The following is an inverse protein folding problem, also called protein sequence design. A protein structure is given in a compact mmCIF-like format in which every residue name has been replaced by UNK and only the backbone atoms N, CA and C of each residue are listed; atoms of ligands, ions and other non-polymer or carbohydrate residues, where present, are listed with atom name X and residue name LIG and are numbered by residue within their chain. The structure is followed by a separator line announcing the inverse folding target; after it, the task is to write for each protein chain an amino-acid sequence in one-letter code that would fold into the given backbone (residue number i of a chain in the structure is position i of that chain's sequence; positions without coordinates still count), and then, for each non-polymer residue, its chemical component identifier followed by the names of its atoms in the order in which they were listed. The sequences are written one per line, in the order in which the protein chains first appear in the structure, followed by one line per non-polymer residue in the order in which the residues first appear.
data_IF_258130601331
#
_entry.id   IF_258130601331
#
_cell.length_a   1.000
_cell.length_b   1.000
_cell.length_c   1.000
_cell.angle_alpha   90.00
_cell.angle_beta   90.00
_cell.angle_gamma   90.00
#
_symmetry.space_group_name_H-M   'P 1'
#
loop_
_entity.id
_entity.type
_entity.pdbx_description
1 polymer ?
#
# COMPACT_ATOMS: atom_id res chain seq x y z
N UNK A 1 -77.49 -12.60 1.69
CA UNK A 1 -76.88 -11.34 1.32
C UNK A 1 -76.60 -10.58 2.40
N UNK A 2 -75.14 -10.48 2.61
CA UNK A 2 -74.67 -9.35 3.47
C UNK A 2 -72.56 -9.60 3.30
N UNK A 3 -72.03 -11.02 2.55
CA UNK A 3 -70.49 -11.60 3.56
C UNK A 3 -69.59 -10.91 2.12
N UNK A 4 -70.45 -10.51 1.05
CA UNK A 4 -69.75 -9.59 0.09
C UNK A 4 -69.06 -8.41 -0.40
N UNK A 5 -69.75 -7.51 0.55
CA UNK A 5 -70.25 -6.13 0.34
C UNK A 5 -68.42 -5.52 1.22
N UNK A 6 -68.14 -6.00 2.08
CA UNK A 6 -66.89 -5.97 3.51
C UNK A 6 -65.57 -6.13 2.54
N UNK A 7 -65.67 -7.21 1.70
CA UNK A 7 -64.16 -7.46 1.03
C UNK A 7 -63.73 -6.96 -0.09
N UNK A 8 -65.04 -6.57 -0.46
CA UNK A 8 -64.94 -5.77 -2.09
C UNK A 8 -64.58 -4.11 -1.81
N UNK A 9 -65.07 -3.72 -0.55
CA UNK A 9 -64.50 -2.18 0.16
C UNK A 9 -63.24 -2.22 0.81
N UNK A 10 -62.79 -3.06 1.18
CA UNK A 10 -61.11 -3.43 1.59
C UNK A 10 -60.39 -3.74 0.82
N UNK A 11 -60.81 -4.51 -0.35
CA UNK A 11 -59.78 -4.53 -1.84
C UNK A 11 -59.73 -3.30 -2.79
N UNK A 12 -61.03 -2.11 -2.31
CA UNK A 12 -60.82 -0.62 -3.31
C UNK A 12 -59.77 -0.10 -2.11
N UNK A 13 -59.93 -0.04 -0.97
CA UNK A 13 -59.52 0.77 0.36
C UNK A 13 -57.74 0.09 0.54
N UNK A 14 -57.74 -0.59 0.44
CA UNK A 14 -56.49 -1.39 0.81
C UNK A 14 -55.81 -1.42 -0.26
N UNK A 15 -55.94 -2.22 -1.37
CA UNK A 15 -55.43 -2.64 -2.50
C UNK A 15 -54.17 -1.81 -2.79
N UNK A 16 -54.96 -0.40 -3.07
CA UNK A 16 -53.39 0.43 -3.63
C UNK A 16 -52.35 0.83 -2.75
N UNK A 17 -53.05 1.14 -1.70
CA UNK A 17 -51.73 0.98 -0.14
C UNK A 17 -51.35 -0.15 -0.49
N UNK A 18 -51.35 -1.77 -0.48
CA UNK A 18 -50.23 -2.57 -0.56
C UNK A 18 -49.30 -3.09 -1.50
N UNK A 19 -50.12 -2.18 -3.03
CA UNK A 19 -49.59 -2.18 -3.93
C UNK A 19 -48.30 -0.63 -3.80
N UNK A 20 -48.87 -0.01 -3.15
CA UNK A 20 -47.33 0.72 -2.97
C UNK A 20 -46.38 0.40 -1.79
N UNK A 21 -46.86 0.05 -0.75
CA UNK A 21 -46.37 -1.30 0.05
C UNK A 21 -45.11 -2.05 -0.35
N UNK A 22 -46.09 -2.83 -1.33
CA UNK A 22 -45.44 -3.96 -2.15
C UNK A 22 -44.05 -3.36 -3.02
N UNK A 23 -44.56 -2.26 -3.58
CA UNK A 23 -43.49 -1.41 -4.77
C UNK A 23 -42.03 -0.35 -3.83
N UNK A 24 -42.54 -0.17 -2.46
CA UNK A 24 -41.42 0.85 -2.05
C UNK A 24 -41.00 -0.75 -1.30
N UNK A 25 -41.24 -1.55 -0.62
CA UNK A 25 -40.70 -3.11 -0.35
C UNK A 25 -39.58 -3.33 -1.34
N UNK A 26 -39.65 -3.69 -2.24
CA UNK A 26 -39.25 -4.09 -3.54
C UNK A 26 -38.06 -3.14 -4.11
N UNK A 27 -38.13 -2.17 -4.13
CA UNK A 27 -36.94 -0.83 -4.30
C UNK A 27 -36.18 -1.09 -2.88
N UNK A 28 -36.53 -1.13 -1.80
CA UNK A 28 -35.38 -1.15 -0.62
C UNK A 28 -34.70 -2.42 -0.53
N UNK A 29 -35.62 -3.76 -1.10
CA UNK A 29 -34.76 -4.69 -1.20
C UNK A 29 -34.01 -4.92 -2.00
N UNK A 30 -34.22 -4.47 -3.41
CA UNK A 30 -33.39 -4.43 -4.84
C UNK A 30 -32.46 -3.50 -4.25
N UNK A 31 -32.66 -2.79 -3.79
CA UNK A 31 -31.35 -1.44 -3.31
C UNK A 31 -29.96 -1.92 -2.15
N UNK A 32 -31.38 -3.07 -1.31
CA UNK A 32 -29.72 -3.06 -0.23
C UNK A 32 -29.24 -4.63 -0.46
N UNK A 33 -29.87 -5.03 -1.73
CA UNK A 33 -29.56 -6.26 -2.53
C UNK A 33 -28.20 -6.19 -3.41
N UNK A 34 -28.50 -4.70 -4.27
CA UNK A 34 -27.32 -4.16 -5.51
C UNK A 34 -26.26 -3.98 -4.43
N UNK A 35 -26.57 -2.88 -2.94
CA UNK A 35 -25.41 -2.78 -2.30
C UNK A 35 -24.66 -4.11 -1.57
N UNK A 36 -24.94 -4.66 -1.58
CA UNK A 36 -24.64 -6.53 -0.92
C UNK A 36 -23.75 -7.18 -2.03
N UNK A 37 -24.33 -6.91 -3.10
CA UNK A 37 -23.95 -7.68 -4.47
C UNK A 37 -22.46 -7.18 -4.44
N UNK A 38 -22.65 -5.96 -4.62
CA UNK A 38 -21.40 -5.16 -4.53
C UNK A 38 -20.17 -5.06 -3.75
N UNK A 39 -20.44 -5.74 -2.25
CA UNK A 39 -19.69 -6.25 -0.86
C UNK A 39 -19.22 -7.59 -1.65
N UNK A 40 -20.07 -8.44 -1.96
CA UNK A 40 -19.22 -10.01 -2.22
C UNK A 40 -18.32 -10.08 -3.72
N UNK A 41 -18.82 -9.13 -4.44
CA UNK A 41 -18.62 -8.89 -5.53
C UNK A 41 -16.16 -8.37 -5.00
N UNK A 42 -16.88 -7.58 -4.18
CA UNK A 42 -15.65 -6.94 -3.61
C UNK A 42 -14.72 -7.94 -2.64
N UNK A 43 -15.38 -8.34 -1.95
CA UNK A 43 -14.35 -10.10 -1.16
C UNK A 43 -14.05 -11.03 -2.24
N UNK A 44 -14.71 -10.91 -3.43
CA UNK A 44 -14.48 -12.06 -4.70
C UNK A 44 -13.26 -11.50 -5.36
N UNK A 45 -12.52 -10.25 -5.57
CA UNK A 45 -12.11 -9.32 -5.90
C UNK A 45 -10.78 -9.42 -5.47
N UNK A 46 -10.71 -9.28 -3.93
CA UNK A 46 -9.45 -9.01 -2.67
C UNK A 46 -9.13 -10.89 -2.96
N UNK A 47 -9.85 -11.34 -2.80
CA UNK A 47 -9.70 -12.97 -2.71
C UNK A 47 -8.56 -13.68 -3.93
N UNK A 48 -8.89 -13.20 -4.65
CA UNK A 48 -8.83 -13.65 -6.29
C UNK A 48 -7.26 -13.23 -6.65
N UNK A 49 -6.84 -14.22 -7.06
CA UNK A 49 -5.50 -13.74 -8.25
C UNK A 49 -5.69 -13.18 -9.44
N UNK A 50 -5.80 -11.70 -9.10
CA UNK A 50 -6.03 -10.38 -9.76
C UNK A 50 -7.09 -9.13 -9.27
N UNK A 51 -6.61 -8.11 -8.98
CA UNK A 51 -7.05 -6.72 -8.44
C UNK A 51 -7.83 -6.37 -10.10
N UNK A 52 -8.90 -6.75 -9.69
CA UNK A 52 -10.16 -5.80 -11.35
C UNK A 52 -9.76 -4.41 -11.10
N UNK A 53 -9.89 -4.53 -12.71
CA UNK A 53 -10.25 -2.78 -13.28
C UNK A 53 -11.53 -1.81 -12.23
N UNK A 54 -12.19 -1.98 -11.87
CA UNK A 54 -12.85 -1.50 -10.68
C UNK A 54 -12.65 -1.10 -9.75
N UNK A 55 -11.38 -2.01 -9.04
CA UNK A 55 -11.07 -1.80 -8.06
C UNK A 55 -9.66 -1.13 -8.20
N UNK A 56 -9.28 -0.60 -9.12
CA UNK A 56 -7.94 0.05 -9.84
C UNK A 56 -9.17 1.37 -9.94
N UNK A 57 -9.83 1.43 -10.45
CA UNK A 57 -10.80 2.72 -10.95
C UNK A 57 -12.01 3.35 -9.81
N UNK A 58 -11.49 3.17 -8.63
CA UNK A 58 -11.90 3.91 -7.17
C UNK A 58 -13.32 3.77 -7.22
N UNK A 59 -13.99 3.00 -8.26
CA UNK A 59 -15.49 3.39 -8.48
C UNK A 59 -16.34 2.84 -7.51
N UNK A 60 -15.71 2.15 -6.44
CA UNK A 60 -16.61 1.64 -5.41
C UNK A 60 -16.28 2.50 -4.43
N UNK A 61 -15.40 3.13 -4.27
CA UNK A 61 -14.88 4.00 -3.11
C UNK A 61 -15.14 5.37 -2.75
N UNK A 62 -15.80 5.70 -4.30
CA UNK A 62 -16.77 7.13 -4.66
C UNK A 62 -18.30 7.17 -4.09
N UNK A 63 -18.46 5.61 -4.27
CA UNK A 63 -20.04 5.89 -3.76
C UNK A 63 -20.03 5.41 -2.16
N UNK A 64 -19.13 5.65 -1.50
CA UNK A 64 -19.11 5.81 0.17
C UNK A 64 -18.97 7.26 0.57
N UNK A 65 -18.57 8.21 -0.65
CA UNK A 65 -17.47 9.04 -0.05
C UNK A 65 -18.77 10.35 -0.56
N UNK A 66 -18.93 11.11 0.21
CA UNK A 66 -19.70 12.64 -0.24
C UNK A 66 -18.80 13.38 -1.34
N UNK A 67 -19.65 13.62 -2.52
CA UNK A 67 -19.27 14.10 -4.01
C UNK A 67 -18.05 15.26 -3.58
N UNK A 68 -18.41 16.33 -2.38
CA UNK A 68 -16.86 17.18 -2.81
C UNK A 68 -16.26 16.57 -1.68
N UNK A 69 -16.26 15.52 -1.69
CA UNK A 69 -14.66 15.05 -1.00
C UNK A 69 -13.67 14.07 -1.80
N UNK A 70 -14.60 13.75 -2.87
CA UNK A 70 -14.15 13.05 -3.54
C UNK A 70 -12.99 13.42 -4.57
N UNK A 71 -12.82 14.40 -4.83
CA UNK A 71 -11.43 15.27 -5.28
C UNK A 71 -10.27 15.09 -4.44
N UNK A 72 -10.56 14.83 -2.63
CA UNK A 72 -8.99 14.70 -1.93
C UNK A 72 -8.21 13.42 -2.45
N UNK A 73 -9.53 12.11 -2.82
CA UNK A 73 -8.93 11.12 -2.96
C UNK A 73 -8.52 10.50 -4.95
N UNK A 74 -8.93 11.22 -5.26
CA UNK A 74 -9.11 10.87 -7.00
C UNK A 74 -8.34 11.84 -7.67
N UNK A 75 -8.29 12.94 -7.29
CA UNK A 75 -8.11 14.27 -7.68
C UNK A 75 -9.12 14.23 -8.99
N UNK A 76 -8.30 15.04 -9.96
CA UNK A 76 -9.16 15.32 -11.01
C UNK A 76 -8.81 14.71 -12.12
N UNK A 77 -9.76 13.73 -11.90
CA UNK A 77 -9.81 12.17 -12.91
C UNK A 77 -9.90 12.07 -14.54
N UNK A 78 -10.50 13.07 -15.16
CA UNK A 78 -10.40 14.10 -16.31
C UNK A 78 -9.11 13.77 -16.71
N UNK A 79 -7.75 14.29 -16.03
CA UNK A 79 -6.36 14.06 -16.56
C UNK A 79 -6.04 12.81 -17.00
N UNK A 80 -5.08 12.18 -17.63
CA UNK A 80 -4.67 11.13 -17.89
C UNK A 80 -4.11 9.83 -17.36
N UNK A 81 -3.36 10.76 -16.00
CA UNK A 81 -2.36 9.78 -15.50
C UNK A 81 -2.75 9.94 -13.91
N UNK A 82 -2.53 9.08 -12.85
CA UNK A 82 -2.59 8.72 -11.57
C UNK A 82 -1.95 10.46 -10.93
N UNK A 83 -0.27 10.33 -11.24
CA UNK A 83 0.12 11.49 -10.94
C UNK A 83 -0.26 13.06 -11.22
N UNK A 84 -0.97 12.96 -12.43
CA UNK A 84 -1.47 14.10 -13.23
C UNK A 84 -2.75 14.36 -12.69
N UNK A 85 -3.90 13.53 -11.66
CA UNK A 85 -4.65 13.59 -11.26
C UNK A 85 -4.55 13.96 -9.66
N UNK A 86 -3.39 13.67 -9.12
CA UNK A 86 -2.99 14.13 -7.59
C UNK A 86 -2.78 15.43 -7.83
N UNK A 87 -1.90 16.11 -8.74
CA UNK A 87 -1.29 17.34 -9.34
C UNK A 87 -2.23 18.24 -8.91
N UNK A 88 -3.52 17.83 -9.28
CA UNK A 88 -4.84 18.85 -9.25
C UNK A 88 -4.88 19.07 -7.76
N UNK A 89 -4.71 18.63 -6.97
CA UNK A 89 -4.98 18.61 -5.84
C UNK A 89 -3.98 19.42 -4.79
N UNK A 90 -3.15 18.80 -5.03
CA UNK A 90 -1.76 20.76 -4.74
C UNK A 90 -1.73 21.81 -5.74
N UNK A 91 -2.62 21.74 -6.50
CA UNK A 91 -2.85 23.38 -7.80
C UNK A 91 -3.69 24.06 -6.58
N UNK A 92 -4.65 22.97 -6.59
CA UNK A 92 -6.01 23.73 -5.16
C UNK A 92 -4.82 24.40 -3.84
N UNK A 93 -4.03 23.95 -3.64
CA UNK A 93 -3.54 24.38 -2.08
C UNK A 93 -1.51 24.13 -2.37
N UNK A 94 -1.20 25.11 -3.07
CA UNK A 94 0.49 24.96 -3.53
C UNK A 94 1.58 25.39 -2.72
N UNK A 95 0.88 25.72 -1.04
CA UNK A 95 1.98 25.62 0.07
C UNK A 95 1.73 24.81 0.30
N UNK A 96 0.81 23.77 0.25
CA UNK A 96 0.64 22.17 1.27
C UNK A 96 1.53 21.52 0.28
N UNK A 97 2.52 20.70 1.67
CA UNK A 97 3.82 19.88 1.17
C UNK A 97 3.05 18.30 0.97
N UNK A 98 2.14 18.00 1.93
CA UNK A 98 1.19 16.94 2.16
C UNK A 98 1.24 16.43 0.29
N UNK A 99 0.56 17.23 -0.11
CA UNK A 99 0.01 17.37 -1.38
C UNK A 99 0.68 17.19 -2.63
N UNK A 100 1.38 17.74 -2.54
CA UNK A 100 3.04 18.04 -2.77
C UNK A 100 3.67 16.09 -3.02
N UNK A 101 4.32 15.92 -1.98
CA UNK A 101 4.37 14.21 -1.65
C UNK A 101 3.75 13.36 -2.02
N UNK A 102 2.34 13.66 -1.79
CA UNK A 102 1.39 12.80 -2.51
C UNK A 102 1.64 12.65 -4.04
N UNK A 103 1.57 13.50 -4.42
CA UNK A 103 1.76 13.77 -6.07
C UNK A 103 2.92 13.11 -6.69
N UNK A 104 4.26 13.28 -5.87
CA UNK A 104 5.54 12.46 -6.25
C UNK A 104 5.73 11.39 -6.16
N UNK A 105 5.02 10.53 -5.25
CA UNK A 105 4.93 9.58 -4.85
C UNK A 105 3.96 8.80 -6.34
N UNK A 106 2.66 9.02 -6.49
CA UNK A 106 2.21 8.83 -7.54
C UNK A 106 2.45 9.28 -9.15
N UNK A 107 3.59 10.38 -9.10
CA UNK A 107 4.73 10.64 -10.51
C UNK A 107 5.85 9.58 -10.42
N UNK A 108 6.40 9.32 -9.49
CA UNK A 108 7.32 7.96 -9.25
C UNK A 108 6.75 6.57 -9.85
N UNK A 109 5.32 6.52 -9.17
CA UNK A 109 4.52 4.91 -9.75
C UNK A 109 4.26 5.68 -11.20
N UNK A 110 3.62 6.18 -11.93
CA UNK A 110 3.73 6.65 -12.97
C UNK A 110 5.16 6.31 -14.27
N UNK A 111 5.87 6.58 -13.39
CA UNK A 111 7.09 6.50 -14.40
C UNK A 111 7.79 4.91 -14.10
N UNK A 112 7.25 4.28 -12.98
CA UNK A 112 7.80 2.95 -13.18
C UNK A 112 6.88 1.74 -13.62
N UNK A 113 5.76 2.59 -14.09
CA UNK A 113 4.84 1.64 -14.87
C UNK A 113 4.95 1.64 -16.10
N UNK A 114 6.19 0.73 -16.28
CA UNK A 114 6.58 0.25 -18.07
C UNK A 114 5.42 -1.06 -18.20
N UNK A 115 4.27 -0.68 -18.87
CA UNK A 115 3.48 -1.65 -19.49
C UNK A 115 4.80 -1.93 -20.70
N UNK A 116 4.22 -3.34 -21.29
CA UNK A 116 4.92 -3.85 -22.31
C UNK A 116 4.74 -3.14 -23.76
N UNK A 117 5.91 -2.29 -23.46
CA UNK A 117 5.96 -2.18 -25.28
C UNK A 117 5.43 -0.29 -25.01
N UNK A 118 5.09 0.23 -24.37
CA UNK A 118 4.65 1.49 -23.88
C UNK A 118 5.73 2.11 -23.18
N UNK A 119 6.38 3.50 -23.92
CA UNK A 119 6.92 4.02 -22.91
C UNK A 119 6.37 4.86 -21.80
N UNK A 120 6.99 5.07 -20.46
CA UNK A 120 6.31 5.65 -19.66
C UNK A 120 5.75 6.81 -19.55
N UNK A 121 4.36 7.49 -19.00
CA UNK A 121 3.64 8.18 -18.88
C UNK A 121 4.35 9.67 -19.00
N UNK A 122 5.81 9.43 -18.01
CA UNK A 122 6.12 10.72 -17.25
C UNK A 122 8.02 10.70 -17.84
N UNK A 123 8.15 11.35 -18.29
CA UNK A 123 10.15 11.80 -18.77
C UNK A 123 11.02 11.54 -17.82
N UNK A 124 12.13 11.14 -17.47
CA UNK A 124 13.16 11.50 -16.45
C UNK A 124 13.30 13.16 -16.38
N UNK A 125 12.95 13.74 -17.83
CA UNK A 125 13.57 15.29 -17.10
C UNK A 125 11.81 15.93 -16.23
N UNK A 126 11.18 15.00 -16.69
CA UNK A 126 9.68 15.98 -15.62
C UNK A 126 9.91 15.40 -14.94
N UNK A 127 10.35 14.19 -14.20
CA UNK A 127 10.49 13.56 -12.82
C UNK A 127 11.36 14.40 -12.22
N UNK A 128 12.50 14.60 -12.69
CA UNK A 128 13.79 15.31 -11.85
C UNK A 128 13.45 16.27 -11.38
N UNK A 129 12.77 17.33 -12.47
CA UNK A 129 11.84 18.92 -12.37
C UNK A 129 11.11 18.88 -10.75
N UNK A 130 9.93 17.86 -10.88
CA UNK A 130 9.03 17.90 -10.12
C UNK A 130 9.87 17.61 -8.74
N UNK A 131 10.78 16.77 -8.55
CA UNK A 131 11.61 16.36 -7.37
C UNK A 131 12.16 17.38 -7.02
N UNK A 132 13.01 17.91 -8.00
CA UNK A 132 13.47 19.18 -7.26
C UNK A 132 13.24 20.78 -6.82
N UNK A 133 11.14 20.34 -7.66
CA UNK A 133 10.95 21.51 -6.90
C UNK A 133 10.87 20.86 -5.25
N UNK A 134 9.88 19.81 -5.68
CA UNK A 134 9.57 19.30 -3.95
C UNK A 134 10.75 19.45 -2.88
N UNK A 135 12.24 19.50 -3.29
CA UNK A 135 13.33 20.07 -2.47
C UNK A 135 13.55 21.65 -2.22
N UNK A 136 12.81 22.38 -2.82
CA UNK A 136 12.31 24.06 -2.96
C UNK A 136 11.53 24.05 -2.17
N UNK A 137 10.46 23.22 -2.17
CA UNK A 137 9.28 23.43 -0.80
C UNK A 137 9.01 22.76 0.45
N UNK A 138 10.22 22.05 0.28
CA UNK A 138 10.19 21.18 1.85
C UNK A 138 11.87 20.82 2.00
N UNK A 139 13.04 21.81 2.03
CA UNK A 139 14.47 21.35 1.75
C UNK A 139 15.03 20.91 2.94
N UNK A 140 14.43 20.66 4.07
CA UNK A 140 15.16 19.84 5.21
C UNK A 140 14.35 18.32 4.92
N UNK A 141 13.42 18.48 3.98
CA UNK A 141 13.25 16.56 3.59
C UNK A 141 14.06 15.78 2.44
N UNK A 142 14.49 14.87 3.42
CA UNK A 142 15.11 13.54 2.40
C UNK A 142 14.70 13.35 1.68
N UNK A 143 13.11 13.06 1.69
CA UNK A 143 12.21 12.39 1.24
C UNK A 143 12.90 12.39 -0.14
N UNK A 144 12.99 13.23 -0.81
CA UNK A 144 13.25 14.18 -2.84
C UNK A 144 14.54 12.98 -2.52
N UNK A 145 15.90 13.39 -2.76
CA UNK A 145 16.75 12.83 -2.32
C UNK A 145 17.46 11.59 -2.63
N UNK A 146 16.49 11.23 -1.44
CA UNK A 146 16.74 9.35 -1.58
C UNK A 146 15.96 8.86 -2.84
N UNK A 147 14.20 9.33 -3.12
CA UNK A 147 13.42 8.95 -4.26
C UNK A 147 14.77 8.92 -5.73
N UNK A 148 15.52 10.37 -5.67
CA UNK A 148 16.25 10.88 -7.00
C UNK A 148 17.36 9.67 -6.82
N UNK A 149 18.31 9.80 -5.58
CA UNK A 149 19.33 8.73 -6.06
C UNK A 149 18.54 7.25 -6.13
N UNK A 150 17.91 6.72 -5.42
CA UNK A 150 17.43 5.50 -6.34
C UNK A 150 16.99 5.19 -7.54
N UNK A 151 16.91 6.32 -8.01
CA UNK A 151 15.65 6.62 -9.82
C UNK A 151 17.03 6.11 -9.99
N UNK A 152 18.27 7.04 -10.15
CA UNK A 152 19.97 7.73 -10.98
C UNK A 152 19.92 6.04 -10.55
N UNK A 153 20.48 5.84 -9.79
CA UNK A 153 21.03 4.10 -9.33
C UNK A 153 20.36 3.03 -10.53
N UNK A 154 18.79 2.98 -10.35
CA UNK A 154 18.03 2.24 -11.08
C UNK A 154 18.54 2.01 -12.55
N UNK A 155 18.48 3.83 -13.03
CA UNK A 155 18.83 3.84 -14.34
C UNK A 155 20.54 3.37 -15.02
N UNK A 156 21.21 3.35 -13.74
CA UNK A 156 22.34 3.18 -13.96
C UNK A 156 22.78 2.12 -13.69
N UNK A 157 22.24 1.06 -13.30
CA UNK A 157 22.63 -0.57 -13.01
C UNK A 157 21.34 -1.24 -13.16
N UNK A 158 21.40 -2.42 -13.79
CA UNK A 158 20.28 -3.72 -13.83
C UNK A 158 20.59 -4.85 -12.74
N UNK A 159 20.00 -5.87 -12.30
CA UNK A 159 19.91 -6.55 -11.28
C UNK A 159 19.82 -8.08 -12.46
N UNK A 160 21.01 -8.52 -12.59
CA UNK A 160 21.61 -9.72 -13.03
C UNK A 160 21.55 -11.04 -11.88
N UNK A 161 20.27 -11.83 -12.50
CA UNK A 161 20.77 -13.43 -11.88
C UNK A 161 21.01 -14.06 -12.56
N UNK A 162 22.40 -14.77 -12.13
CA UNK A 162 23.34 -15.88 -12.84
C UNK A 162 22.64 -17.13 -11.71
N UNK A 163 21.27 -17.94 -12.45
CA UNK A 163 21.09 -19.09 -12.00
C UNK A 163 22.30 -20.34 -11.73
N UNK A 164 23.43 -20.28 -12.54
CA UNK A 164 24.64 -21.28 -12.67
C UNK A 164 25.47 -20.74 -11.27
N UNK A 165 25.82 -20.04 -10.96
CA UNK A 165 26.64 -19.50 -10.00
C UNK A 165 26.20 -19.03 -8.95
N UNK A 166 24.37 -19.40 -8.69
CA UNK A 166 23.64 -18.82 -7.70
C UNK A 166 24.37 -17.51 -7.14
N UNK A 167 24.80 -16.42 -7.90
CA UNK A 167 25.23 -14.86 -7.40
C UNK A 167 23.98 -14.47 -8.83
N UNK A 168 23.43 -13.19 -7.66
CA UNK A 168 22.95 -12.53 -7.99
C UNK A 168 23.71 -10.98 -7.88
N UNK A 169 23.87 -10.23 -8.84
CA UNK A 169 24.71 -9.13 -9.18
C UNK A 169 24.01 -7.68 -9.57
N UNK A 170 24.84 -6.55 -9.09
CA UNK A 170 23.82 -4.91 -9.89
C UNK A 170 25.00 -5.14 -11.05
N UNK A 171 24.74 -5.41 -12.16
CA UNK A 171 25.60 -4.74 -13.42
C UNK A 171 25.71 -2.97 -13.39
N UNK A 172 26.38 -2.61 -13.27
CA UNK A 172 26.57 -0.85 -13.43
C UNK A 172 27.23 -1.09 -14.99
N UNK A 173 25.77 -0.46 -15.53
CA UNK A 173 25.84 0.23 -17.11
C UNK A 173 26.44 1.55 -17.28
N UNK A 174 26.15 2.49 -16.58
CA UNK A 174 25.93 3.99 -15.79
C UNK A 174 26.81 4.59 -15.28
N UNK A 175 28.03 4.33 -14.89
CA UNK A 175 28.64 5.20 -13.91
C UNK A 175 28.72 6.29 -13.46
N UNK A 176 28.23 7.60 -14.17
CA UNK A 176 28.07 8.45 -14.18
C UNK A 176 26.42 8.80 -13.50
N UNK A 177 25.35 8.26 -13.57
CA UNK A 177 24.33 8.10 -13.05
C UNK A 177 24.86 7.79 -11.39
N UNK A 178 25.66 6.53 -11.10
CA UNK A 178 26.11 5.94 -10.04
C UNK A 178 26.68 7.15 -9.21
N UNK A 179 27.61 7.66 -10.07
CA UNK A 179 28.26 8.95 -9.24
C UNK A 179 26.87 9.72 -8.41
N UNK A 180 26.07 10.57 -9.99
CA UNK A 180 25.38 11.69 -9.37
C UNK A 180 24.26 10.75 -8.74
N UNK A 181 23.98 9.52 -8.29
CA UNK A 181 23.18 8.62 -7.25
C UNK A 181 23.82 8.96 -5.99
N UNK A 182 25.08 8.94 -6.06
CA UNK A 182 26.20 8.75 -4.62
C UNK A 182 25.96 10.51 -4.24
N UNK A 183 26.03 10.91 -5.09
CA UNK A 183 25.81 12.75 -4.59
C UNK A 183 24.72 12.91 -3.83
N UNK A 184 23.63 12.42 -4.67
CA UNK A 184 22.27 12.93 -4.14
C UNK A 184 21.82 12.26 -2.66
N UNK A 185 22.57 10.88 -2.49
CA UNK A 185 22.49 9.80 -1.38
C UNK A 185 23.37 10.90 -0.06
N UNK A 186 24.42 11.45 -0.26
CA UNK A 186 25.05 12.28 0.69
C UNK A 186 24.29 13.70 0.91
N UNK A 187 23.34 14.43 -0.49
CA UNK A 187 22.30 15.57 0.35
C UNK A 187 21.40 14.76 1.18
N UNK A 188 20.91 13.66 1.25
CA UNK A 188 20.00 13.17 1.45
C UNK A 188 19.79 12.50 2.86
N UNK A 189 21.45 12.31 3.36
CA UNK A 189 21.92 11.88 5.03
C UNK A 189 22.16 13.21 5.26
N UNK A 190 22.49 13.85 4.89
CA UNK A 190 22.73 15.55 5.48
C UNK A 190 21.31 16.01 5.54
N UNK A 191 20.46 15.49 5.50
CA UNK A 191 18.93 16.30 6.17
C UNK A 191 17.99 16.18 7.37
N UNK A 192 17.68 16.73 8.00
CA UNK A 192 17.59 16.48 9.68
C UNK A 192 16.24 15.38 9.57
N UNK A 193 15.49 15.61 8.00
CA UNK A 193 14.04 14.15 8.65
C UNK A 193 14.06 13.84 7.04
N UNK A 194 13.12 12.38 7.54
CA UNK A 194 12.05 12.24 6.01
C UNK A 194 11.04 11.81 6.04
N UNK A 195 10.05 12.54 5.67
CA UNK A 195 8.86 12.81 5.23
C UNK A 195 8.28 12.31 4.08
N UNK A 196 7.24 11.42 4.13
CA UNK A 196 6.18 11.23 2.84
C UNK A 196 4.75 11.77 3.24
N UNK A 197 4.86 12.28 4.08
CA UNK A 197 3.69 12.62 4.59
C UNK A 197 2.13 12.10 4.41
N UNK A 198 2.40 10.31 4.26
CA UNK A 198 1.75 9.19 4.20
C UNK A 198 0.35 9.43 4.85
N UNK A 199 0.84 9.08 6.48
CA UNK A 199 -0.25 9.10 7.26
C UNK A 199 -0.86 10.46 7.84
N UNK A 200 -0.43 11.90 7.42
CA UNK A 200 -1.74 12.93 7.47
C UNK A 200 -2.33 13.17 6.73
N UNK A 201 -1.91 12.68 5.07
CA UNK A 201 -2.92 12.87 4.09
C UNK A 201 -3.76 11.20 4.19
N UNK A 202 -3.33 10.51 4.51
CA UNK A 202 -4.78 9.40 4.97
C UNK A 202 -5.62 9.34 6.01
N UNK A 203 -4.49 10.16 7.33
CA UNK A 203 -6.11 10.40 8.20
C UNK A 203 -7.04 11.82 8.06
N UNK A 204 -6.59 12.59 7.30
CA UNK A 204 -7.46 13.42 6.40
C UNK A 204 -8.58 12.84 5.19
N UNK A 205 -8.48 11.70 4.72
CA UNK A 205 -8.74 11.07 3.69
C UNK A 205 -9.92 10.04 4.66
N UNK A 206 -9.06 9.56 5.58
CA UNK A 206 -10.18 7.94 6.44
C UNK A 206 -11.04 9.05 7.25
N UNK A 207 -11.35 10.46 7.74
CA UNK A 207 -11.53 11.32 8.12
C UNK A 207 -13.31 11.48 7.26
N UNK A 208 -13.05 11.14 5.99
CA UNK A 208 -14.34 11.43 5.29
C UNK A 208 -14.85 10.08 5.01
N UNK A 209 -14.41 9.26 5.35
CA UNK A 209 -15.17 7.71 5.27
C UNK A 209 -16.19 7.60 6.38
N UNK A 210 -17.50 7.30 5.99
CA UNK A 210 -18.54 6.76 7.13
C UNK A 210 -18.10 5.95 8.60
N UNK A 211 -18.45 6.46 9.59
CA UNK A 211 -18.20 6.38 11.01
C UNK A 211 -18.84 4.17 10.55
N UNK A 212 -17.51 3.56 11.37
CA UNK A 212 -17.06 2.37 11.13
C UNK A 212 -18.32 1.08 11.73
N UNK A 213 -19.58 1.98 11.73
CA UNK A 213 -20.66 1.08 12.03
C UNK A 213 -21.07 -0.31 10.89
N UNK A 214 -21.29 -0.69 10.05
CA UNK A 214 -21.34 -1.32 9.44
C UNK A 214 -20.29 -2.46 8.37
N UNK A 215 -20.40 -3.71 8.06
CA UNK A 215 -18.99 -3.94 7.47
C UNK A 215 -18.72 -3.68 5.90
N UNK A 216 -19.43 -3.22 5.19
CA UNK A 216 -19.16 -2.48 4.05
C UNK A 216 -18.22 -1.31 4.13
N UNK A 217 -18.56 -0.82 5.47
CA UNK A 217 -17.88 0.43 5.54
C UNK A 217 -16.24 0.11 6.32
N UNK A 218 -16.37 -0.98 7.28
CA UNK A 218 -14.63 -1.76 7.05
C UNK A 218 -14.10 -1.68 5.65
N UNK A 219 -14.98 -2.46 5.02
CA UNK A 219 -14.75 -2.81 3.57
C UNK A 219 -13.87 -2.08 2.78
N UNK A 220 -15.06 -0.69 2.50
CA UNK A 220 -14.19 0.07 1.40
C UNK A 220 -13.13 0.71 1.94
N UNK A 221 -13.58 1.08 3.44
CA UNK A 221 -11.82 2.02 4.09
C UNK A 221 -10.89 1.02 3.76
N UNK A 222 -10.34 -0.57 4.26
CA UNK A 222 -9.79 -1.64 3.62
C UNK A 222 -9.11 -1.52 2.11
N UNK A 223 -10.22 -1.87 1.70
CA UNK A 223 -9.86 -1.25 -0.06
C UNK A 223 -9.08 -0.21 -0.44
N UNK A 224 -9.63 0.79 -0.03
CA UNK A 224 -8.57 2.31 -0.18
C UNK A 224 -7.55 2.34 0.54
N UNK A 225 -7.13 1.67 1.77
CA UNK A 225 -5.83 1.20 1.82
C UNK A 225 -5.18 0.50 1.56
N UNK A 226 -5.58 -0.53 0.95
CA UNK A 226 -4.71 -1.89 0.17
C UNK A 226 -4.59 -1.64 -1.51
N UNK A 227 -5.24 -0.04 -1.70
CA UNK A 227 -5.03 0.17 -3.32
C UNK A 227 -3.96 1.43 -3.28
N UNK A 228 -3.27 1.97 -1.90
CA UNK A 228 -2.07 2.87 -1.91
C UNK A 228 -0.99 2.47 -2.73
N UNK A 229 -0.57 3.09 -3.51
CA UNK A 229 0.79 3.06 -3.91
C UNK A 229 2.19 3.33 -2.94
N UNK A 230 2.62 2.03 -2.95
CA UNK A 230 4.41 2.45 -2.04
C UNK A 230 5.33 2.10 -3.24
N UNK A 231 5.14 3.10 -4.57
CA UNK A 231 6.36 2.79 -5.54
C UNK A 231 7.66 3.01 -5.25
N UNK A 232 7.81 3.78 -4.46
CA UNK A 232 9.31 4.35 -4.07
C UNK A 232 10.21 3.69 -2.78
N UNK A 233 9.38 2.36 -1.90
CA UNK A 233 9.95 1.50 -1.14
C UNK A 233 10.88 0.77 -1.83
N UNK A 234 10.13 0.06 -2.96
CA UNK A 234 11.19 -0.94 -4.09
C UNK A 234 12.76 -0.33 -4.09
N UNK A 235 12.42 0.72 -4.78
CA UNK A 235 13.81 1.69 -5.83
C UNK A 235 14.55 1.67 -4.29
N UNK A 236 14.16 2.15 -3.17
CA UNK A 236 15.18 2.77 -1.97
C UNK A 236 15.73 1.51 -1.42
N UNK A 237 15.02 0.42 -1.12
CA UNK A 237 15.80 -1.26 -0.86
C UNK A 237 16.76 -1.61 -2.08
N UNK A 238 16.14 -1.16 -3.02
CA UNK A 238 17.16 -1.30 -4.49
C UNK A 238 18.74 -0.83 -4.03
N UNK A 239 18.55 0.23 -3.79
CA UNK A 239 19.62 1.63 -3.57
C UNK A 239 20.39 0.77 -2.38
N UNK A 240 20.03 0.19 -1.64
CA UNK A 240 20.79 0.28 -0.35
C UNK A 240 21.18 -1.57 0.14
N UNK A 241 20.83 -1.97 -1.14
CA UNK A 241 21.16 -3.39 -1.88
C UNK A 241 22.25 -3.68 -2.50
N UNK A 242 22.14 -2.19 -3.55
CA UNK A 242 23.45 -2.29 -4.32
C UNK A 242 24.60 -1.35 -4.03
N UNK A 243 24.22 -0.78 -3.16
CA UNK A 243 25.69 0.33 -2.40
C UNK A 243 26.77 -0.81 -1.62
N UNK A 244 26.72 -1.79 -1.24
CA UNK A 244 28.09 -2.55 -0.65
C UNK A 244 28.80 -2.96 -2.45
N UNK A 245 28.20 -3.32 -3.28
CA UNK A 245 29.02 -3.88 -4.47
C UNK A 245 29.27 -2.80 -5.11
N UNK A 246 28.48 -1.36 -5.28
CA UNK A 246 28.93 0.00 -5.67
C UNK A 246 30.50 0.10 -5.09
N UNK A 247 30.85 -0.11 -3.65
CA UNK A 247 31.86 0.06 -2.99
C UNK A 247 32.76 -1.11 -3.20
N UNK A 248 32.69 -2.24 -3.26
CA UNK A 248 33.23 -3.31 -3.93
C UNK A 248 34.20 -2.93 -5.38
N UNK A 249 33.32 -2.60 -6.26
CA UNK A 249 33.64 -2.28 -8.10
C UNK A 249 34.34 -0.71 -7.69
N UNK A 250 34.58 0.03 -6.91
CA UNK A 250 35.02 1.11 -7.53
C UNK A 250 36.44 1.57 -6.52
N UNK A 251 37.03 2.04 -6.95
CA UNK A 251 38.72 2.71 -6.43
C UNK A 251 38.09 3.47 -5.31
N UNK A 252 37.40 3.29 -4.32
CA UNK A 252 37.11 4.29 -2.75
C UNK A 252 38.00 4.45 -1.47
N UNK A 253 38.81 5.55 -1.29
CA UNK A 253 39.42 5.60 -0.15
C UNK A 253 38.67 5.09 0.68
N UNK A 254 39.47 4.55 1.69
CA UNK A 254 38.47 3.54 3.31
C UNK A 254 37.57 4.62 3.95
N UNK A 255 37.73 5.71 4.08
CA UNK A 255 37.01 6.93 4.89
C UNK A 255 35.59 6.66 3.57
N UNK A 256 35.91 7.07 2.40
CA UNK A 256 34.84 7.16 1.14
C UNK A 256 33.66 6.06 1.55
N UNK A 257 34.32 4.95 1.61
CA UNK A 257 33.21 3.67 1.26
C UNK A 257 33.07 3.44 2.44
N UNK A 258 33.99 3.52 3.89
CA UNK A 258 33.22 3.67 5.15
C UNK A 258 31.46 4.51 5.35
N UNK A 259 31.87 5.48 4.78
CA UNK A 259 30.88 6.55 4.58
C UNK A 259 29.49 5.97 4.06
N UNK A 260 30.09 5.42 2.96
CA UNK A 260 28.74 4.85 1.92
C UNK A 260 28.19 3.79 2.84
N UNK A 261 29.07 2.95 3.21
CA UNK A 261 28.28 1.58 3.72
C UNK A 261 27.29 2.33 5.08
N UNK A 262 27.93 2.97 5.68
CA UNK A 262 26.77 3.97 6.84
C UNK A 262 25.74 4.45 6.54
N UNK A 263 25.22 4.63 5.21
CA UNK A 263 24.21 5.58 4.93
C UNK A 263 23.00 4.61 4.71
N UNK A 264 23.02 3.33 5.22
CA UNK A 264 21.74 2.93 5.56
C UNK A 264 21.21 2.98 7.03
N UNK A 265 22.29 3.44 7.62
CA UNK A 265 21.89 3.57 9.34
C UNK A 265 21.17 5.22 9.20
N UNK A 266 21.58 5.92 8.92
CA UNK A 266 20.86 7.14 8.64
C UNK A 266 19.42 7.23 7.99
N UNK A 267 19.38 6.49 7.19
CA UNK A 267 18.14 6.44 6.55
C UNK A 267 17.06 5.89 7.05
N UNK A 268 17.45 4.61 8.02
CA UNK A 268 16.84 4.12 8.72
C UNK A 268 16.16 4.94 10.21
N UNK A 269 17.03 5.70 10.18
CA UNK A 269 16.90 6.42 11.42
C UNK A 269 15.90 7.64 11.51
N UNK A 270 15.81 8.44 9.71
CA UNK A 270 15.27 9.24 9.62
C UNK A 270 13.97 8.64 9.04
N UNK A 271 13.65 7.35 8.40
CA UNK A 271 12.46 6.97 7.74
C UNK A 271 11.60 6.60 8.54
N UNK A 272 12.26 5.54 9.78
CA UNK A 272 11.51 5.11 11.05
C UNK A 272 10.20 5.36 11.42
N UNK A 273 10.21 6.66 11.83
CA UNK A 273 9.37 7.78 12.38
C UNK A 273 8.25 7.57 11.18
N UNK A 274 8.69 7.73 10.24
CA UNK A 274 7.39 7.79 8.93
C UNK A 274 6.78 6.44 8.28
N UNK A 275 7.11 5.30 9.06
CA UNK A 275 6.61 4.29 8.82
C UNK A 275 4.98 4.41 9.41
N UNK A 276 4.29 3.70 8.19
CA UNK A 276 2.45 4.18 8.83
C UNK A 276 1.96 2.41 8.14
N UNK A 277 2.61 2.11 7.34
CA UNK A 277 1.64 0.42 7.24
C UNK A 277 2.71 -0.74 7.64
N UNK A 278 2.53 -1.82 7.47
CA UNK A 278 3.35 -3.20 7.55
C UNK A 278 4.50 -3.23 6.19
N UNK A 279 3.97 -2.86 5.37
CA UNK A 279 4.93 -2.82 3.74
C UNK A 279 6.30 -1.58 4.39
N UNK A 280 5.92 -0.41 4.72
CA UNK A 280 7.08 0.15 5.63
C UNK A 280 7.91 -0.61 6.66
N UNK A 281 7.50 -1.45 7.11
CA UNK A 281 8.42 -1.41 8.70
C UNK A 281 8.65 -2.87 7.59
N UNK A 282 8.39 -3.64 7.15
CA UNK A 282 8.59 -5.07 5.87
C UNK A 282 9.72 -4.54 5.36
N UNK A 283 9.78 -3.33 4.87
CA UNK A 283 10.67 -3.16 3.57
C UNK A 283 12.00 -2.70 4.21
N UNK A 284 11.70 -1.39 5.57
CA UNK A 284 13.08 -0.91 6.20
C UNK A 284 13.50 -2.07 6.59
N UNK A 285 12.96 -3.29 7.52
CA UNK A 285 13.74 -4.04 8.07
C UNK A 285 14.16 -5.00 6.62
N UNK A 286 13.99 -5.00 5.62
CA UNK A 286 14.67 -5.52 4.42
C UNK A 286 16.04 -4.85 4.09
N UNK A 287 16.08 -3.54 4.08
CA UNK A 287 17.25 -2.69 4.44
C UNK A 287 18.14 -2.99 5.29
N UNK A 288 17.52 -3.56 6.94
CA UNK A 288 18.21 -3.49 7.91
C UNK A 288 19.30 -4.79 7.61
N UNK A 289 18.34 -5.81 7.25
CA UNK A 289 19.18 -6.98 7.22
C UNK A 289 20.12 -7.36 5.82
N UNK A 290 19.63 -6.76 4.76
CA UNK A 290 20.68 -6.91 3.81
C UNK A 290 21.85 -6.17 3.81
N UNK A 291 21.77 -4.86 4.39
CA UNK A 291 23.22 -4.27 5.28
C UNK A 291 23.63 -4.68 6.06
N UNK A 292 22.94 -5.07 7.15
CA UNK A 292 23.38 -6.49 8.39
C UNK A 292 24.67 -7.36 7.33
N UNK A 293 24.06 -8.11 6.32
CA UNK A 293 24.52 -9.02 5.78
C UNK A 293 26.07 -8.35 4.65
N UNK A 294 25.57 -7.81 3.84
CA UNK A 294 26.37 -7.18 2.61
C UNK A 294 27.11 -6.32 2.93
N UNK A 295 26.97 -5.12 3.85
CA UNK A 295 27.30 -4.64 4.38
C UNK A 295 29.12 -5.00 5.26
N UNK A 296 28.40 -5.81 6.21
CA UNK A 296 29.76 -6.60 7.23
C UNK A 296 30.35 -7.22 6.50
N UNK A 297 30.17 -8.48 4.88
CA UNK A 297 31.17 -8.76 4.46
C UNK A 297 32.34 -7.89 3.68
N UNK A 298 31.75 -6.40 2.96
CA UNK A 298 32.49 -5.25 2.61
C UNK A 298 33.62 -5.14 3.85
N UNK A 299 33.32 -4.88 5.03
CA UNK A 299 34.14 -4.60 6.07
C UNK A 299 34.86 -5.75 6.50
N UNK A 300 34.68 -6.96 6.03
CA UNK A 300 35.63 -8.08 6.28
C UNK A 300 36.74 -8.08 5.15
N UNK A 301 36.56 -7.56 3.95
CA UNK A 301 37.13 -7.80 2.55
C UNK A 301 38.03 -6.31 2.95
N UNK A 302 37.73 -5.34 3.85
CA UNK A 302 38.93 -4.61 3.93
C UNK A 302 39.27 -4.09 4.93
N UNK A 303 39.51 -5.81 5.65
CA UNK A 303 39.88 -5.78 7.47
C UNK A 303 39.20 -5.38 8.45
N UNK A 304 38.76 -4.46 8.34
CA UNK A 304 37.87 -3.58 9.40
C UNK A 304 37.09 -4.78 10.16
N UNK A 305 37.05 -5.44 10.74
CA UNK A 305 36.48 -6.65 11.54
C UNK A 305 35.36 -5.76 12.85
N UNK A 306 35.76 -4.67 13.14
CA UNK A 306 34.79 -4.54 14.30
C UNK A 306 33.94 -3.56 13.56
N UNK A 307 34.04 -3.02 12.78
CA UNK A 307 32.71 -2.18 11.81
C UNK A 307 31.74 -3.28 11.49
N UNK A 308 32.46 -4.76 10.91
CA UNK A 308 31.63 -5.60 10.24
C UNK A 308 31.13 -6.15 11.78
N UNK A 309 31.72 -6.52 12.85
CA UNK A 309 30.68 -6.53 13.86
C UNK A 309 29.59 -5.64 14.84
N UNK A 310 30.16 -4.71 14.42
CA UNK A 310 29.11 -3.99 15.08
C UNK A 310 27.90 -3.62 13.74
N UNK A 311 28.19 -3.89 12.72
CA UNK A 311 27.23 -3.60 11.69
C UNK A 311 25.71 -5.26 11.32
N UNK A 312 26.84 -6.32 12.22
CA UNK A 312 25.80 -7.22 12.23
C UNK A 312 25.41 -7.10 13.52
N UNK A 313 25.97 -6.79 14.61
CA UNK A 313 24.93 -6.56 15.67
C UNK A 313 23.96 -5.29 15.72
N UNK A 314 24.43 -4.28 15.32
CA UNK A 314 23.06 -3.31 15.52
C UNK A 314 22.05 -3.65 13.78
N UNK A 315 22.22 -4.12 12.86
CA UNK A 315 20.90 -4.69 12.21
C UNK A 315 20.59 -5.80 12.92
N UNK A 316 21.01 -6.44 13.64
CA UNK A 316 20.48 -7.72 14.17
C UNK A 316 18.97 -7.01 15.13
N UNK A 317 19.98 -6.30 15.93
CA UNK A 317 18.62 -5.60 16.94
C UNK A 317 17.85 -4.92 16.69
N UNK A 318 17.87 -4.37 15.02
CA UNK A 318 16.86 -3.16 13.92
C UNK A 318 15.64 -4.64 13.01
N UNK A 319 16.33 -6.05 13.12
CA UNK A 319 15.63 -6.92 12.32
C UNK A 319 14.90 -8.05 13.64
N UNK A 320 15.54 -7.74 15.00
CA UNK A 320 14.90 -8.50 16.18
C UNK A 320 13.35 -8.81 16.27
N UNK A 321 12.55 -7.57 16.22
CA UNK A 321 11.15 -7.88 16.46
C UNK A 321 10.22 -8.69 15.17
N UNK A 322 10.90 -8.33 14.23
CA UNK A 322 10.37 -9.03 12.74
C UNK A 322 10.87 -10.50 12.62
N UNK A 323 12.17 -10.66 13.14
CA UNK A 323 12.51 -12.38 13.34
C UNK A 323 11.78 -12.42 14.34
N UNK A 324 11.24 -12.53 15.58
CA UNK A 324 10.08 -12.98 16.73
C UNK A 324 9.23 -13.11 16.15
N UNK A 325 8.06 -12.22 15.47
CA UNK A 325 7.20 -12.06 14.56
C UNK A 325 7.25 -13.49 13.86
N UNK A 326 8.41 -13.39 12.83
CA UNK A 326 8.27 -14.45 12.09
C UNK A 326 8.22 -15.88 12.41
N UNK A 327 9.01 -16.22 13.12
CA UNK A 327 9.38 -16.95 14.19
C UNK A 327 7.88 -17.28 15.26
N UNK A 328 7.62 -16.84 15.76
CA UNK A 328 6.10 -17.16 16.13
C UNK A 328 5.10 -17.20 15.05
N UNK A 329 4.82 -17.14 13.86
CA UNK A 329 4.12 -17.60 12.98
C UNK A 329 4.27 -18.44 12.24
N UNK A 330 5.40 -19.00 12.22
CA UNK A 330 5.74 -20.89 11.98
C UNK A 330 5.06 -21.64 12.46
N UNK A 331 5.60 -21.30 13.99
CA UNK A 331 4.35 -22.33 14.91
C UNK A 331 3.11 -22.26 14.84
N UNK A 332 2.12 -21.91 14.37
CA UNK A 332 0.72 -21.67 14.47
C UNK A 332 0.25 -22.67 13.65
N UNK A 333 -0.90 -22.64 14.17
CA UNK A 333 -2.30 -23.69 13.38
C UNK A 333 -2.68 -23.42 11.85
N UNK A 334 -2.54 -21.94 11.94
CA UNK A 334 -3.19 -21.24 10.65
C UNK A 334 -2.52 -21.32 9.50
N UNK A 335 -1.08 -22.29 9.19
CA UNK A 335 -0.51 -22.37 8.35
C UNK A 335 -0.69 -24.07 7.95
N UNK A 336 -1.12 -23.47 6.25
CA UNK A 336 -1.88 -24.96 5.70
C UNK A 336 -3.05 -25.22 5.94
N UNK A 337 -3.73 -26.31 5.37
CA UNK A 337 -4.95 -27.02 4.75
C UNK A 337 -5.57 -27.63 6.39
N UNK A 338 -5.42 -26.49 7.25
CA UNK A 338 -5.84 -27.28 8.89
C UNK A 338 -7.27 -26.89 8.74
N UNK A 339 -8.17 -27.38 9.67
CA UNK A 339 -9.67 -27.62 10.13
C UNK A 339 -9.77 -25.77 10.94
N UNK A 340 -9.08 -25.79 11.41
CA UNK A 340 -9.06 -24.19 11.85
C UNK A 340 -8.88 -23.11 10.78
N UNK A 341 -8.48 -23.45 9.77
CA UNK A 341 -8.78 -22.23 8.88
C UNK A 341 -9.93 -22.41 8.32
N UNK A 342 -10.67 -23.23 8.07
CA UNK A 342 -12.15 -23.46 7.72
C UNK A 342 -12.62 -23.00 8.37
N UNK A 343 -12.51 -22.71 9.71
CA UNK A 343 -13.27 -21.71 10.81
C UNK A 343 -13.04 -20.12 10.84
N UNK A 344 -11.94 -19.73 9.64
CA UNK A 344 -11.97 -18.01 9.63
C UNK A 344 -12.98 -18.06 8.43
N UNK A 345 -13.93 -16.85 8.79
CA UNK A 345 -14.79 -16.30 7.67
C UNK A 345 -13.87 -15.35 7.02
N UNK A 346 -14.65 -15.35 5.87
CA UNK A 346 -14.21 -14.57 4.70
C UNK A 346 -13.12 -13.58 4.90
N UNK A 347 -13.59 -12.58 5.99
CA UNK A 347 -12.25 -11.32 6.13
C UNK A 347 -11.15 -11.64 6.87
N UNK A 348 -11.63 -12.27 7.49
CA UNK A 348 -10.33 -13.33 8.58
C UNK A 348 -9.66 -14.06 7.36
N UNK A 349 -10.13 -14.80 7.12
CA UNK A 349 -9.46 -15.79 6.02
C UNK A 349 -8.68 -14.92 4.93
N UNK A 350 -9.10 -13.76 4.41
CA UNK A 350 -8.25 -13.07 3.61
C UNK A 350 -6.86 -11.89 4.41
N UNK A 351 -7.43 -11.50 5.57
CA UNK A 351 -6.39 -10.77 6.27
C UNK A 351 -4.95 -11.50 7.26
N UNK A 352 -6.16 -12.27 7.46
CA UNK A 352 -4.92 -13.10 8.90
C UNK A 352 -4.10 -14.02 8.38
N UNK A 353 -3.71 -14.61 7.49
CA UNK A 353 -2.74 -15.05 6.91
C UNK A 353 -1.57 -14.34 6.51
N UNK A 354 -1.99 -13.21 5.94
CA UNK A 354 -0.78 -12.32 5.69
C UNK A 354 -0.25 -11.73 6.62
N UNK A 355 -1.08 -11.52 8.38
CA UNK A 355 -0.92 -10.71 9.40
C UNK A 355 0.25 -12.00 10.40
N UNK A 356 0.18 -13.17 10.26
CA UNK A 356 0.82 -14.19 10.91
C UNK A 356 0.67 -13.95 12.57
N UNK A 357 -0.24 -13.93 12.94
CA UNK A 357 -0.77 -13.47 14.14
C UNK A 357 -1.36 -14.59 14.91
N UNK A 358 -1.35 -14.74 16.53
CA UNK A 358 -2.33 -16.20 17.24
C UNK A 358 -3.11 -15.71 17.53
N UNK A 359 -4.13 -16.29 16.40
CA UNK A 359 -5.86 -15.40 16.17
C UNK A 359 -6.71 -16.56 17.19
N UNK A 360 -7.33 -16.61 17.98
CA UNK A 360 -8.00 -17.49 18.26
C UNK A 360 -9.47 -17.69 17.79
N UNK A 361 -9.96 -18.66 18.06
CA UNK A 361 -11.35 -18.58 17.96
C UNK A 361 -12.69 -17.94 17.87
N UNK A 362 -11.90 -17.55 19.49
CA UNK A 362 -12.65 -16.60 20.51
C UNK A 362 -12.31 -15.14 19.84
N UNK A 363 -11.16 -14.81 19.33
CA UNK A 363 -10.94 -13.44 18.85
C UNK A 363 -11.81 -13.13 17.27
N UNK A 364 -11.88 -14.34 16.91
CA UNK A 364 -12.77 -14.51 15.54
C UNK A 364 -14.47 -14.58 15.47
N UNK A 365 -14.65 -15.02 16.73
CA UNK A 365 -15.72 -15.22 17.05
C UNK A 365 -17.17 -13.79 16.88
N UNK A 366 -16.37 -12.47 16.81
CA UNK A 366 -17.53 -11.54 16.68
C UNK A 366 -17.24 -11.22 15.16
N UNK A 367 -16.48 -11.58 14.53
CA UNK A 367 -15.79 -11.36 13.21
C UNK A 367 -17.31 -12.36 12.01
N UNK A 368 -16.90 -13.69 12.92
CA UNK A 368 -17.31 -14.69 11.95
C UNK A 368 -18.82 -14.11 12.34
N UNK A 369 -19.42 -14.20 13.39
CA UNK A 369 -21.31 -13.85 13.66
C UNK A 369 -21.27 -12.43 12.73
N UNK A 370 -21.00 -11.61 12.40
CA UNK A 370 -20.75 -10.23 11.76
C UNK A 370 -21.36 -10.91 10.65
N UNK A 371 -20.43 -11.87 9.91
CA UNK A 371 -20.22 -12.16 8.26
C UNK A 371 -21.57 -12.93 8.39
N UNK A 372 -21.44 -13.93 9.04
CA UNK A 372 -22.85 -15.00 9.23
C UNK A 372 -24.10 -13.81 9.63
N UNK A 373 -24.33 -13.39 9.96
CA UNK A 373 -25.72 -12.67 9.81
C UNK A 373 -25.93 -11.54 8.81
N UNK A 374 -24.73 -11.15 8.13
CA UNK A 374 -24.67 -10.71 6.86
C UNK A 374 -25.40 -11.06 5.40
N UNK A 375 -24.74 -12.16 5.68
CA UNK A 375 -25.02 -13.29 4.63
C UNK A 375 -26.62 -13.89 4.53
N UNK A 376 -26.67 -14.48 5.88
CA UNK A 376 -27.64 -15.01 6.03
C UNK A 376 -29.02 -13.79 5.56
N UNK A 377 -28.94 -12.30 5.97
CA UNK A 377 -29.63 -11.15 5.86
C UNK A 377 -30.18 -11.00 3.95
N UNK A 378 -28.83 -11.21 3.34
CA UNK A 378 -28.23 -11.35 2.03
C UNK A 378 -29.39 -12.78 1.42
N UNK A 379 -29.47 -13.70 2.04
CA UNK A 379 -29.96 -14.76 1.58
C UNK A 379 -31.51 -14.90 1.66
N UNK A 380 -31.67 -14.51 2.98
CA UNK A 380 -32.96 -14.04 3.30
C UNK A 380 -34.27 -12.87 1.98
N UNK A 381 -32.93 -11.96 1.88
CA UNK A 381 -33.27 -11.02 1.25
C UNK A 381 -33.40 -11.31 -0.64
N UNK A 382 -32.54 -12.10 -0.99
CA UNK A 382 -32.88 -12.50 -2.43
C UNK A 382 -33.85 -13.63 -2.35
N UNK A 383 -34.20 -14.49 -1.23
CA UNK A 383 -35.01 -15.03 -1.42
C UNK A 383 -36.18 -14.63 -1.43
N UNK A 384 -36.87 -13.32 -1.06
CA UNK A 384 -37.64 -12.62 -1.00
C UNK A 384 -37.94 -11.87 -2.13
N UNK A 385 -36.71 -11.62 -3.05
CA UNK A 385 -36.94 -10.82 -4.77
C UNK A 385 -37.18 -12.34 -5.48
N UNK A 386 -36.86 -13.80 -5.35
CA UNK A 386 -37.25 -14.48 -5.99
C UNK A 386 -38.46 -15.09 -6.04
N UNK A 387 -39.54 -14.93 -4.71
CA UNK A 387 -40.56 -14.84 -3.85
C UNK A 387 -41.67 -14.12 -4.66
N UNK A 388 -40.93 -12.91 -4.90
CA UNK A 388 -42.01 -11.59 -5.40
C UNK A 388 -42.10 -11.66 -7.12
#
# INVERSE_FOLDING_TARGET
MNSNSHSTIARILYGPILVCLSFLLTIWIGRHYSERVAVVRMIDQIGGEGVSEELQSGTYEKSFLPAEHQFLFFGDTTRPTKSAQQRAIWEKSPDNKVYYANYIRELVGDYMDEEYGVPPAVSIDELEKEIRQGEKIDPDNAFYNYIWAAILFRRGAEWESNPDEDRDEWVINDPTLLDSAIVELRKATAKPYYRRYHDELNEERLGFFPETRRIEHRLVKLTFLASLRLPELGLVRDLFKAIPQYVESNELSESEASQLLDTWQSFLTQSIPDAYCLIDVLVLNAVAKLSGEKVAEVYESMEDLESADNTREYAGKLSQPITQWKDNRADMPFGGDSIDSMKLGILASMLLPSLGEPITGEMLAPGNQVERVAFLEQMIAHSMLVLL
#
